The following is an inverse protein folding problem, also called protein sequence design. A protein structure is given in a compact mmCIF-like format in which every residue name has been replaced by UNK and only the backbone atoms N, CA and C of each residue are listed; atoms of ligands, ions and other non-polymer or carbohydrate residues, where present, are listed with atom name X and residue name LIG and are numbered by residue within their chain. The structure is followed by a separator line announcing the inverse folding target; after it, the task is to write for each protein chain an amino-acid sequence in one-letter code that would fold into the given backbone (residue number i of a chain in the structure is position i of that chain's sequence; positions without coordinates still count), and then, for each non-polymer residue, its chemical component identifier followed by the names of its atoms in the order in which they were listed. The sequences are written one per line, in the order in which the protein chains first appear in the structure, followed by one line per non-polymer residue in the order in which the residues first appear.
data_IF_173385858804
#
_entry.id   IF_173385858804
#
_cell.length_a   1.000
_cell.length_b   1.000
_cell.length_c   1.000
_cell.angle_alpha   90.00
_cell.angle_beta   90.00
_cell.angle_gamma   90.00
#
_symmetry.space_group_name_H-M   'P 1'
#
loop_
_entity.id
_entity.type
_entity.pdbx_description
1 polymer ?
#
# COMPACT_ATOMS: atom_id res chain seq x y z
N UNK A 1 -5.87 22.18 -15.11
CA UNK A 1 -4.98 22.64 -16.21
C UNK A 1 -5.13 22.44 -17.34
N UNK A 2 -4.17 23.68 -18.69
CA UNK A 2 -4.98 24.44 -19.81
C UNK A 2 -4.44 22.91 -20.87
N UNK A 3 -3.83 21.66 -20.56
CA UNK A 3 -3.34 20.78 -21.54
C UNK A 3 -4.57 19.90 -21.45
N UNK A 4 -4.30 18.98 -22.85
CA UNK A 4 -5.01 17.97 -22.86
C UNK A 4 -3.72 17.06 -23.11
N UNK A 5 -4.06 15.61 -22.04
CA UNK A 5 -3.22 14.21 -22.19
C UNK A 5 -3.48 13.12 -22.80
N UNK A 6 -2.91 12.48 -22.97
CA UNK A 6 -3.20 10.86 -23.45
C UNK A 6 -1.88 10.25 -22.81
N UNK A 7 -2.29 8.59 -22.86
CA UNK A 7 -1.44 7.68 -22.54
C UNK A 7 -2.63 6.19 -22.43
N UNK A 8 -1.55 5.49 -22.65
CA UNK A 8 -2.18 3.76 -22.40
C UNK A 8 -2.36 3.20 -20.90
N UNK A 9 -3.95 3.24 -20.68
CA UNK A 9 -3.72 2.95 -19.74
C UNK A 9 -4.05 1.44 -19.44
N UNK A 10 -4.05 0.44 -20.49
CA UNK A 10 -3.97 -1.02 -19.80
C UNK A 10 -2.01 -1.39 -19.58
N UNK A 11 -2.08 -2.31 -19.37
CA UNK A 11 -0.95 -2.84 -19.02
C UNK A 11 0.30 -3.03 -19.88
N UNK A 12 1.38 -2.81 -20.19
CA UNK A 12 2.06 -2.39 -21.36
C UNK A 12 2.11 -3.71 -21.95
N UNK A 13 2.48 -3.81 -23.14
CA UNK A 13 2.74 -5.30 -24.00
C UNK A 13 1.21 -5.58 -25.05
N UNK A 14 1.60 -6.73 -25.81
CA UNK A 14 0.45 -7.18 -26.71
C UNK A 14 -0.25 -7.58 -25.65
N UNK A 15 -1.67 -7.29 -25.89
CA UNK A 15 -3.30 -8.13 -25.43
C UNK A 15 -4.05 -8.13 -26.83
N UNK A 16 -5.40 -8.56 -26.69
CA UNK A 16 -6.16 -8.59 -27.42
C UNK A 16 -7.14 -7.41 -27.62
N UNK A 17 -7.28 -6.26 -26.54
CA UNK A 17 -7.48 -4.77 -26.88
C UNK A 17 -6.40 -3.76 -25.27
N UNK A 18 -6.44 -2.62 -26.29
CA UNK A 18 -6.17 -1.89 -25.11
C UNK A 18 -6.79 -0.69 -25.01
N UNK A 19 -6.93 0.13 -23.95
CA UNK A 19 -7.45 1.51 -23.92
C UNK A 19 -6.28 2.62 -24.07
N UNK A 20 -6.80 3.46 -24.64
CA UNK A 20 -5.60 4.86 -24.61
C UNK A 20 -7.01 5.67 -23.99
N UNK A 21 -6.47 6.58 -22.75
CA UNK A 21 -7.38 7.63 -22.06
C UNK A 21 -6.40 8.94 -22.05
N UNK A 22 -7.49 9.85 -23.13
CA UNK A 22 -7.58 11.13 -23.01
C UNK A 22 -8.10 12.14 -22.08
N UNK A 23 -7.69 13.08 -21.57
CA UNK A 23 -8.24 13.73 -20.91
C UNK A 23 -7.61 15.59 -20.32
N UNK A 24 -8.70 16.08 -20.83
CA UNK A 24 -8.46 17.24 -20.52
C UNK A 24 -9.42 18.56 -21.06
N UNK A 25 -9.46 19.68 -21.40
CA UNK A 25 -10.41 20.94 -22.17
C UNK A 25 -10.84 20.62 -23.54
N UNK A 26 -9.76 20.10 -24.30
CA UNK A 26 -9.98 19.24 -25.79
C UNK A 26 -9.55 18.25 -26.25
N UNK A 27 -10.05 16.86 -24.97
CA UNK A 27 -9.96 15.84 -25.38
C UNK A 27 -11.02 15.49 -26.31
N UNK A 28 -12.39 15.86 -26.25
CA UNK A 28 -13.25 15.60 -27.49
C UNK A 28 -13.40 16.14 -28.68
N UNK A 29 -12.72 17.49 -28.48
CA UNK A 29 -12.48 17.86 -30.08
C UNK A 29 -11.10 17.29 -30.85
N UNK A 30 -10.15 17.07 -30.20
CA UNK A 30 -9.09 16.11 -30.39
C UNK A 30 -9.48 14.95 -31.22
N UNK A 31 -10.16 13.99 -30.11
CA UNK A 31 -10.36 12.84 -30.55
C UNK A 31 -11.50 12.78 -31.90
N UNK A 32 -12.22 13.76 -32.27
CA UNK A 32 -13.37 13.66 -32.82
C UNK A 32 -12.89 14.10 -34.46
N UNK A 33 -11.11 15.03 -34.26
CA UNK A 33 -10.93 15.18 -35.95
C UNK A 33 -9.70 13.75 -35.97
N UNK A 34 -9.93 13.19 -35.48
CA UNK A 34 -9.56 11.38 -36.34
C UNK A 34 -10.20 10.27 -35.72
N UNK A 35 -11.55 10.61 -35.82
CA UNK A 35 -12.42 9.35 -35.15
C UNK A 35 -13.46 9.42 -36.76
N UNK A 36 -14.10 8.42 -37.29
CA UNK A 36 -15.14 8.14 -38.27
C UNK A 36 -15.52 7.23 -37.63
N UNK A 37 -17.20 8.03 -36.80
CA UNK A 37 -18.36 6.79 -37.08
C UNK A 37 -18.36 5.84 -38.23
N UNK A 38 -18.74 4.81 -37.56
CA UNK A 38 -19.47 3.63 -38.92
C UNK A 38 -20.71 3.72 -38.94
N UNK A 39 -21.54 4.16 -38.38
CA UNK A 39 -22.95 4.62 -38.45
C UNK A 39 -23.19 6.36 -39.03
N UNK A 40 -23.83 6.28 -40.41
CA UNK A 40 -23.41 8.17 -40.68
C UNK A 40 -24.15 8.39 -39.43
N UNK A 41 -23.65 9.64 -38.92
CA UNK A 41 -24.61 10.72 -37.96
C UNK A 41 -23.32 11.82 -37.15
N UNK A 42 -23.42 12.34 -36.06
CA UNK A 42 -23.36 13.61 -35.59
C UNK A 42 -21.69 12.91 -35.22
N UNK A 43 -20.83 13.66 -34.79
CA UNK A 43 -19.22 13.79 -34.63
C UNK A 43 -19.67 13.18 -33.42
N UNK A 44 -18.17 13.42 -32.49
CA UNK A 44 -18.24 12.59 -30.94
C UNK A 44 -18.50 14.33 -29.75
N UNK A 45 -18.51 15.32 -30.29
CA UNK A 45 -18.65 16.41 -30.00
C UNK A 45 -20.58 16.74 -29.60
N UNK A 46 -21.39 15.87 -30.42
CA UNK A 46 -23.04 15.64 -30.05
C UNK A 46 -23.23 14.55 -29.19
N UNK A 47 -22.36 13.48 -28.85
CA UNK A 47 -22.87 12.41 -28.33
C UNK A 47 -22.65 12.65 -26.90
N UNK A 48 -23.48 11.89 -26.01
CA UNK A 48 -24.16 12.21 -24.64
C UNK A 48 -22.90 11.58 -23.94
N UNK A 49 -22.93 11.98 -22.85
CA UNK A 49 -21.83 11.27 -21.42
C UNK A 49 -22.32 10.04 -21.46
N UNK A 50 -21.18 8.98 -20.76
CA UNK A 50 -21.73 7.46 -20.28
C UNK A 50 -21.83 6.30 -21.62
N UNK A 51 -22.15 7.03 -23.02
CA UNK A 51 -22.26 6.38 -24.01
C UNK A 51 -20.71 5.68 -24.91
N UNK A 52 -20.97 4.89 -25.77
CA UNK A 52 -20.26 4.04 -26.54
C UNK A 52 -20.32 4.33 -27.51
N UNK A 53 -19.52 4.81 -28.78
CA UNK A 53 -19.44 4.31 -30.33
C UNK A 53 -18.41 3.86 -30.98
N UNK A 54 -18.78 3.06 -31.92
CA UNK A 54 -18.02 2.64 -32.91
C UNK A 54 -17.74 2.76 -33.79
N UNK A 55 -16.56 3.18 -34.38
CA UNK A 55 -16.26 3.94 -35.47
C UNK A 55 -14.40 2.94 -35.59
N UNK A 56 -13.93 3.76 -36.61
CA UNK A 56 -12.56 3.90 -36.85
C UNK A 56 -11.63 4.46 -36.47
N UNK A 57 -10.39 4.49 -36.21
CA UNK A 57 -9.29 6.11 -36.32
C UNK A 57 -8.41 5.97 -37.35
N UNK A 58 -8.49 7.23 -37.99
CA UNK A 58 -7.78 7.42 -39.26
C UNK A 58 -6.95 8.52 -39.35
N UNK A 59 -5.93 7.86 -40.18
CA UNK A 59 -4.67 9.52 -40.54
C UNK A 59 -4.86 10.00 -41.77
N UNK A 60 -5.71 10.56 -42.12
CA UNK A 60 -6.25 11.49 -43.51
C UNK A 60 -7.35 10.01 -44.12
N UNK A 61 -6.61 9.49 -45.27
CA UNK A 61 -7.91 8.46 -45.38
C UNK A 61 -7.02 7.04 -45.42
N UNK A 62 -6.12 6.67 -44.57
CA UNK A 62 -5.42 5.69 -43.81
C UNK A 62 -5.96 5.05 -42.74
N UNK A 63 -6.92 3.65 -42.46
CA UNK A 63 -7.15 3.15 -41.64
C UNK A 63 -6.33 2.62 -40.66
N UNK A 64 -6.04 3.26 -39.43
CA UNK A 64 -5.11 2.21 -38.45
C UNK A 64 -6.04 1.58 -37.39
N UNK A 65 -7.56 1.73 -37.13
CA UNK A 65 -7.62 0.90 -36.49
C UNK A 65 -9.15 1.15 -36.46
N UNK A 66 -10.43 -0.28 -36.43
CA UNK A 66 -11.54 -0.25 -35.81
C UNK A 66 -11.79 0.02 -34.21
N UNK A 67 -12.76 0.50 -33.47
CA UNK A 67 -12.40 1.01 -32.15
C UNK A 67 -13.31 1.51 -31.61
N UNK A 68 -13.63 0.99 -30.44
CA UNK A 68 -14.90 1.63 -29.49
C UNK A 68 -14.59 3.00 -28.75
N UNK A 69 -15.37 4.13 -28.62
CA UNK A 69 -15.06 5.41 -28.25
C UNK A 69 -16.36 4.89 -26.67
N UNK A 70 -15.40 5.29 -25.93
CA UNK A 70 -16.59 5.84 -24.40
C UNK A 70 -16.01 7.29 -24.28
N UNK A 71 -17.21 7.98 -24.26
CA UNK A 71 -17.28 9.61 -23.53
C UNK A 71 -17.68 10.04 -22.22
N UNK A 72 -16.97 10.42 -21.57
CA UNK A 72 -17.13 10.85 -20.44
C UNK A 72 -17.19 12.92 -20.66
N UNK A 73 -18.16 13.81 -19.72
CA UNK A 73 -18.13 14.91 -19.68
C UNK A 73 -17.32 15.34 -18.11
N UNK A 74 -17.17 16.73 -17.81
CA UNK A 74 -17.15 17.16 -16.76
C UNK A 74 -18.43 17.87 -16.44
N UNK A 75 -18.18 18.01 -15.09
CA UNK A 75 -17.75 17.31 -13.65
C UNK A 75 -17.53 15.52 -13.99
N UNK A 76 -18.26 14.84 -14.66
CA UNK A 76 -18.60 13.59 -14.31
C UNK A 76 -17.75 12.32 -14.76
N UNK A 77 -16.71 12.87 -14.76
CA UNK A 77 -15.29 11.57 -15.08
C UNK A 77 -14.46 11.15 -13.90
N UNK A 78 -13.52 10.54 -14.08
CA UNK A 78 -12.61 10.02 -13.15
C UNK A 78 -11.57 11.27 -12.68
N UNK A 79 -10.86 11.86 -14.09
CA UNK A 79 -10.69 13.44 -13.76
C UNK A 79 -10.84 14.78 -13.52
N UNK A 80 -12.34 14.78 -13.62
CA UNK A 80 -13.59 15.68 -13.17
C UNK A 80 -13.51 16.19 -14.66
N UNK A 81 -12.42 16.25 -15.57
CA UNK A 81 -12.46 16.91 -16.81
C UNK A 81 -13.19 16.07 -18.17
N UNK A 82 -13.17 16.65 -19.27
CA UNK A 82 -13.87 16.06 -20.55
C UNK A 82 -12.33 14.83 -20.57
N UNK A 83 -13.21 13.48 -20.63
CA UNK A 83 -12.39 11.94 -20.79
C UNK A 83 -12.54 11.70 -22.07
N UNK A 84 -11.84 10.89 -22.83
CA UNK A 84 -12.24 10.56 -24.34
C UNK A 84 -11.43 8.92 -23.55
N UNK A 85 -12.12 7.43 -23.97
CA UNK A 85 -11.53 6.07 -23.78
C UNK A 85 -11.51 5.97 -25.14
N UNK A 86 -10.73 5.44 -26.05
CA UNK A 86 -10.18 5.00 -27.36
C UNK A 86 -9.87 3.40 -26.92
N UNK A 87 -10.59 1.89 -27.09
CA UNK A 87 -10.67 0.87 -26.97
C UNK A 87 -10.36 0.70 -27.98
N UNK A 88 -8.86 0.05 -28.80
CA UNK A 88 -8.66 -0.50 -29.69
C UNK A 88 -7.79 -1.75 -29.94
N UNK A 89 -7.22 -2.35 -30.55
CA UNK A 89 -6.82 -3.98 -30.82
C UNK A 89 -5.56 -3.71 -30.26
N UNK A 90 -5.30 -4.50 -28.89
CA UNK A 90 -3.70 -4.56 -28.32
C UNK A 90 -2.53 -4.97 -29.03
N UNK A 91 -2.68 -4.21 -30.10
CA UNK A 91 -1.57 -4.34 -30.92
C UNK A 91 -0.23 -3.67 -30.43
N UNK A 92 1.32 -3.47 -30.18
CA UNK A 92 1.57 -2.40 -29.90
C UNK A 92 1.77 -1.49 -30.92
N UNK A 93 1.86 -1.98 -31.81
CA UNK A 93 1.97 -1.38 -33.50
C UNK A 93 0.53 0.03 -33.33
N UNK A 94 -0.62 -0.78 -33.20
CA UNK A 94 -1.35 0.36 -32.81
C UNK A 94 -1.80 1.45 -32.19
N UNK A 95 -1.57 0.79 -30.53
CA UNK A 95 -1.54 1.37 -29.68
C UNK A 95 -0.27 2.96 -29.80
N UNK A 96 1.02 2.58 -30.21
CA UNK A 96 1.99 3.40 -31.15
C UNK A 96 1.29 4.78 -32.04
N UNK A 97 0.44 4.48 -32.97
CA UNK A 97 0.22 5.22 -33.96
C UNK A 97 -0.65 6.06 -33.74
N UNK A 98 -1.86 5.65 -32.59
CA UNK A 98 -3.02 6.14 -32.40
C UNK A 98 -2.67 7.43 -31.04
N UNK A 99 -1.30 6.90 -30.03
CA UNK A 99 -0.82 7.93 -29.32
C UNK A 99 0.24 9.07 -30.01
N UNK A 100 0.56 8.66 -31.10
CA UNK A 100 1.59 9.67 -32.42
C UNK A 100 0.46 10.26 -32.55
N UNK A 101 -0.72 9.67 -33.00
CA UNK A 101 -1.68 10.45 -33.78
C UNK A 101 -2.14 11.79 -32.83
N UNK A 102 -2.91 11.41 -31.63
CA UNK A 102 -2.75 12.19 -30.52
C UNK A 102 -2.14 13.57 -29.90
N UNK A 103 -0.81 12.91 -30.26
CA UNK A 103 0.09 14.02 -30.22
C UNK A 103 0.40 14.70 -31.05
N UNK A 104 0.02 14.46 -32.25
CA UNK A 104 0.44 15.22 -33.94
C UNK A 104 -0.69 16.32 -33.32
N UNK A 105 -2.19 16.41 -32.84
CA UNK A 105 -3.24 16.82 -32.52
C UNK A 105 -3.56 17.84 -31.88
N UNK A 106 -2.04 17.92 -30.65
CA UNK A 106 -2.27 18.65 -29.70
C UNK A 106 -2.74 17.99 -28.34
N UNK A 107 -2.26 16.68 -27.92
CA UNK A 107 -2.80 15.98 -27.17
C UNK A 107 -0.63 15.97 -26.64
N UNK A 108 -0.85 16.01 -25.03
CA UNK A 108 0.78 15.67 -24.23
C UNK A 108 0.79 14.17 -23.88
N UNK A 109 1.75 13.62 -23.52
CA UNK A 109 1.97 12.37 -23.03
C UNK A 109 1.89 12.56 -21.38
N UNK A 110 0.85 12.55 -20.61
CA UNK A 110 0.64 12.03 -19.71
C UNK A 110 1.98 11.81 -18.50
N UNK A 111 2.04 11.95 -17.83
CA UNK A 111 3.10 11.74 -16.56
C UNK A 111 2.55 10.56 -15.69
N UNK A 112 3.29 10.28 -14.77
CA UNK A 112 3.18 8.83 -14.21
C UNK A 112 1.99 9.68 -12.99
N UNK A 113 0.98 9.10 -13.13
CA UNK A 113 -0.12 9.54 -11.64
C UNK A 113 -0.86 10.55 -12.47
N UNK A 114 -0.74 11.25 -13.64
CA UNK A 114 -1.08 12.10 -13.88
C UNK A 114 -2.79 12.55 -13.99
N UNK A 115 -3.59 11.64 -14.24
CA UNK A 115 -4.91 11.31 -14.34
C UNK A 115 -5.53 11.19 -12.94
N UNK A 116 -4.92 10.49 -11.77
CA UNK A 116 -5.04 10.51 -9.76
C UNK A 116 -4.48 12.25 -9.53
N UNK A 117 -3.49 12.68 -9.93
CA UNK A 117 -3.15 13.99 -9.53
C UNK A 117 -4.16 14.82 -9.98
N UNK A 118 -4.68 14.81 -11.20
CA UNK A 118 -6.08 16.04 -11.52
C UNK A 118 -7.01 15.87 -11.01
N UNK A 119 -7.57 14.43 -11.02
CA UNK A 119 -8.41 14.04 -9.62
C UNK A 119 -9.11 14.27 -8.52
N UNK A 120 -7.19 14.54 -7.89
CA UNK A 120 -7.53 15.06 -6.53
C UNK A 120 -7.57 16.81 -6.84
N UNK A 121 -6.78 17.15 -7.86
CA UNK A 121 -6.89 18.92 -8.20
C UNK A 121 -7.99 19.27 -8.53
N UNK A 122 -9.01 18.56 -8.80
CA UNK A 122 -10.06 19.05 -9.46
C UNK A 122 -11.13 18.44 -7.95
N UNK A 123 -11.07 17.63 -7.06
CA UNK A 123 -11.53 17.48 -5.41
C UNK A 123 -12.89 16.38 -5.98
N UNK A 124 -12.20 15.44 -7.06
CA UNK A 124 -12.60 14.31 -7.05
C UNK A 124 -12.53 12.85 -5.44
N UNK A 125 -11.17 13.59 -5.34
CA UNK A 125 -11.00 12.02 -4.28
C UNK A 125 -9.82 13.45 -3.46
N UNK A 126 -9.67 13.27 -2.23
CA UNK A 126 -8.37 13.64 -1.22
C UNK A 126 -7.00 12.72 -1.53
N UNK A 127 -6.04 13.04 -1.22
CA UNK A 127 -4.81 12.73 -1.06
C UNK A 127 -4.57 11.21 -0.89
N UNK A 128 -5.15 11.15 0.36
CA UNK A 128 -5.29 9.30 0.90
C UNK A 128 -5.81 8.31 -0.15
N UNK A 129 -6.93 8.82 -0.46
CA UNK A 129 -7.79 8.63 -1.52
C UNK A 129 -7.24 8.04 -2.73
N UNK A 130 -6.17 9.26 -3.76
CA UNK A 130 -5.73 9.15 -4.38
C UNK A 130 -4.80 8.17 -4.23
N UNK A 131 -3.66 8.04 -2.90
CA UNK A 131 -2.82 7.02 -2.90
C UNK A 131 -3.61 5.70 -2.82
N UNK A 132 -4.65 5.78 -2.04
CA UNK A 132 -5.27 4.04 -2.07
C UNK A 132 -5.62 3.72 -3.51
N UNK A 133 -5.74 4.91 -4.56
CA UNK A 133 -5.91 3.90 -6.42
C UNK A 133 -4.82 3.40 -6.79
N UNK A 134 -3.24 3.93 -6.18
CA UNK A 134 -2.34 2.88 -6.51
C UNK A 134 -1.94 1.80 -5.51
N UNK A 135 -2.66 1.76 -4.22
CA UNK A 135 -2.49 0.35 -3.71
C UNK A 135 -3.62 -0.77 -4.02
N UNK A 136 -4.18 0.10 -4.52
CA UNK A 136 -5.98 -0.70 -4.89
C UNK A 136 -5.34 -1.95 -6.31
N UNK A 137 -4.31 -0.62 -7.21
CA UNK A 137 -3.59 -1.51 -8.53
C UNK A 137 -2.70 -2.64 -8.01
N UNK A 138 -1.97 -2.06 -7.24
CA UNK A 138 -0.74 -3.17 -6.98
C UNK A 138 -1.31 -4.32 -5.95
N UNK A 139 -2.51 -4.06 -5.64
CA UNK A 139 -2.90 -5.33 -4.54
C UNK A 139 -2.92 -6.98 -4.67
N UNK A 140 -1.87 -7.73 -4.64
CA UNK A 140 -1.83 -9.17 -4.82
C UNK A 140 -2.41 -10.37 -3.68
N UNK A 141 -3.00 -9.91 -2.89
CA UNK A 141 -4.08 -10.46 -1.55
C UNK A 141 -5.18 -9.94 -1.19
N UNK A 142 -5.85 -10.63 -1.04
CA UNK A 142 -7.63 -9.90 -0.17
C UNK A 142 -7.61 -8.93 0.76
N UNK A 143 -6.59 -9.18 1.41
CA UNK A 143 -6.44 -8.10 2.52
C UNK A 143 -5.61 -6.99 2.12
N UNK A 144 -4.75 -6.63 1.10
CA UNK A 144 -4.39 -5.64 0.23
C UNK A 144 -5.23 -5.32 -0.35
N UNK A 145 -6.24 -5.63 -1.00
CA UNK A 145 -7.26 -5.17 -1.83
C UNK A 145 -8.53 -4.93 -0.84
N UNK A 146 -8.61 -5.52 0.29
CA UNK A 146 -9.52 -4.99 0.80
C UNK A 146 -9.44 -3.39 1.84
N UNK A 147 -8.26 -3.60 2.18
CA UNK A 147 -7.96 -2.18 3.02
C UNK A 147 -7.44 -1.10 1.92
N UNK A 148 -7.16 -1.24 0.54
CA UNK A 148 -6.59 -0.27 -0.65
C UNK A 148 -8.58 0.49 -0.48
N UNK A 149 -9.40 -0.65 -0.88
CA UNK A 149 -10.67 -0.95 -1.30
C UNK A 149 -11.73 0.66 -0.08
N UNK A 150 -11.34 -0.02 1.02
CA UNK A 150 -11.79 0.76 2.11
C UNK A 150 -11.50 1.78 1.96
N UNK A 151 -9.90 2.39 1.91
CA UNK A 151 -9.71 3.83 2.02
C UNK A 151 -9.71 4.30 1.14
N UNK A 152 -9.83 3.81 -0.03
CA UNK A 152 -10.28 4.62 -1.95
C UNK A 152 -11.66 5.42 -1.37
N UNK A 153 -12.25 4.56 -0.55
CA UNK A 153 -13.83 4.81 -0.71
C UNK A 153 -13.90 6.23 0.46
N UNK A 154 -13.00 6.67 1.39
CA UNK A 154 -12.71 7.79 1.63
C UNK A 154 -13.34 7.29 3.37
N UNK A 155 -13.03 5.95 4.22
CA UNK A 155 -13.63 5.43 5.65
C UNK A 155 -12.02 6.37 6.49
N UNK A 156 -10.88 6.15 5.74
CA UNK A 156 -9.80 7.23 6.68
C UNK A 156 -10.00 8.62 6.34
N UNK A 157 -10.29 9.19 5.22
CA UNK A 157 -10.43 10.69 5.39
C UNK A 157 -11.97 11.00 5.97
N UNK A 158 -12.63 10.42 6.10
CA UNK A 158 -14.09 10.72 6.78
C UNK A 158 -13.74 10.72 8.13
N UNK A 159 -13.02 9.86 8.78
CA UNK A 159 -12.72 9.69 10.50
C UNK A 159 -11.65 11.27 10.80
N UNK A 160 -10.50 11.34 9.70
CA UNK A 160 -9.71 12.63 9.73
C UNK A 160 -10.28 13.85 9.71
N UNK A 161 -11.58 13.88 9.08
CA UNK A 161 -12.53 15.00 9.19
C UNK A 161 -13.40 15.43 10.04
N UNK A 162 -14.20 14.62 10.87
CA UNK A 162 -14.44 14.28 12.16
C UNK A 162 -13.62 14.59 12.92
N UNK A 163 -12.85 14.11 13.03
CA UNK A 163 -11.36 15.06 14.03
C UNK A 163 -10.52 16.11 13.43
N UNK A 164 -10.78 16.61 13.05
CA UNK A 164 -10.31 17.78 12.39
C UNK A 164 -11.71 19.00 12.61
N UNK A 165 -12.98 18.87 12.47
CA UNK A 165 -14.12 19.57 13.05
C UNK A 165 -13.94 19.47 14.39
N UNK A 166 -13.88 18.80 15.31
CA UNK A 166 -13.67 18.56 16.77
C UNK A 166 -12.57 19.39 17.32
N UNK A 167 -11.06 19.43 16.32
CA UNK A 167 -10.08 20.38 16.62
C UNK A 167 -10.52 21.94 17.25
N UNK A 168 -11.32 22.12 14.98
CA UNK A 168 -11.29 23.46 14.88
C UNK A 168 -12.42 24.24 15.77
N UNK A 169 -13.23 23.02 16.13
CA UNK A 169 -14.27 23.87 17.51
C UNK A 169 -13.94 24.23 18.89
N UNK A 170 -12.76 23.00 19.42
CA UNK A 170 -11.92 23.13 20.37
C UNK A 170 -10.97 24.63 19.88
N UNK A 171 -10.29 24.79 18.81
CA UNK A 171 -9.66 26.17 19.00
C UNK A 171 -10.42 27.53 18.27
N UNK A 172 -11.93 27.48 17.95
CA UNK A 172 -12.86 28.08 18.43
C UNK A 172 -13.34 28.95 19.47
N UNK A 173 -13.26 27.99 20.26
CA UNK A 173 -13.67 28.11 21.93
C UNK A 173 -12.79 28.98 22.56
N UNK A 174 -11.36 28.36 22.31
CA UNK A 174 -10.16 28.91 23.12
C UNK A 174 -9.86 30.52 22.26
N UNK A 175 -9.96 30.77 21.03
CA UNK A 175 -10.04 31.98 20.58
C UNK A 175 -11.17 33.16 21.00
N UNK A 176 -12.20 32.54 21.07
CA UNK A 176 -13.37 33.45 21.65
C UNK A 176 -12.97 33.89 23.11
N UNK A 177 -12.52 32.98 23.88
CA UNK A 177 -11.62 33.09 25.07
C UNK A 177 -11.11 34.32 25.30
N UNK A 178 -9.90 34.19 24.83
CA UNK A 178 -8.74 35.21 24.26
C UNK A 178 -8.95 36.28 23.76
N UNK A 179 -10.22 37.03 22.61
CA UNK A 179 -10.87 37.84 22.30
C UNK A 179 -11.68 38.28 23.19
N UNK A 180 -12.08 37.83 24.15
CA UNK A 180 -13.08 38.13 25.52
C UNK A 180 -12.03 38.30 26.75
N UNK A 181 -11.09 38.08 27.18
CA UNK A 181 -10.24 37.81 28.26
C UNK A 181 -10.31 39.21 29.01
N UNK A 182 -10.64 40.62 28.35
CA UNK A 182 -10.69 41.87 29.33
C UNK A 182 -11.90 41.94 29.93
N UNK A 183 -13.01 40.77 29.83
CA UNK A 183 -14.38 40.81 30.65
C UNK A 183 -14.24 39.74 31.70
N UNK A 184 -13.64 39.71 32.96
CA UNK A 184 -13.35 38.91 33.94
C UNK A 184 -14.72 38.18 34.15
N UNK A 185 -15.69 37.84 33.50
CA UNK A 185 -17.13 37.33 34.08
C UNK A 185 -17.50 36.38 32.86
N UNK A 186 -16.89 36.00 31.94
CA UNK A 186 -16.98 35.25 30.92
C UNK A 186 -16.16 33.97 30.58
N UNK A 187 -16.85 32.84 31.24
CA UNK A 187 -15.74 31.30 30.55
C UNK A 187 -16.88 30.65 29.32
N UNK A 188 -16.09 31.54 28.07
CA UNK A 188 -17.09 30.99 27.38
C UNK A 188 -16.68 29.38 26.69
N UNK A 189 -15.51 28.70 27.56
CA UNK A 189 -15.61 27.32 27.55
C UNK A 189 -15.11 26.71 28.58
N UNK A 190 -16.06 25.59 29.12
CA UNK A 190 -15.86 24.88 30.40
C UNK A 190 -14.48 23.86 30.16
N UNK A 191 -12.77 24.11 30.88
CA UNK A 191 -11.86 23.45 30.60
C UNK A 191 -11.85 21.78 30.82
N UNK A 192 -13.24 21.45 31.62
CA UNK A 192 -13.24 20.63 31.68
C UNK A 192 -14.09 19.59 30.56
N UNK A 193 -14.51 20.36 30.14
CA UNK A 193 -15.61 19.56 28.19
C UNK A 193 -14.18 19.54 27.26
N UNK A 194 -13.16 20.48 27.47
CA UNK A 194 -12.04 20.90 26.26
C UNK A 194 -11.57 19.41 26.54
N UNK A 195 -10.79 19.37 27.91
CA UNK A 195 -10.16 18.57 28.47
C UNK A 195 -10.83 17.05 28.01
N UNK A 196 -12.05 16.76 28.19
CA UNK A 196 -12.49 15.19 27.48
C UNK A 196 -12.51 14.87 26.06
N UNK A 197 -12.62 16.18 25.54
CA UNK A 197 -12.97 16.01 24.27
C UNK A 197 -11.44 16.20 23.77
N UNK A 198 -10.29 16.79 24.04
CA UNK A 198 -8.61 16.45 23.81
C UNK A 198 -8.48 15.05 23.88
N UNK A 199 -9.02 14.45 25.33
CA UNK A 199 -8.57 13.10 25.43
C UNK A 199 -9.32 12.46 24.38
N UNK A 200 -10.40 12.41 24.17
CA UNK A 200 -11.40 11.15 22.96
C UNK A 200 -10.15 11.76 21.45
N UNK A 201 -9.69 12.77 21.13
CA UNK A 201 -9.07 13.17 20.01
C UNK A 201 -8.14 12.30 20.09
N UNK A 202 -7.38 12.38 21.20
CA UNK A 202 -5.95 11.33 21.42
C UNK A 202 -6.19 10.02 21.23
N UNK A 203 -7.25 9.57 22.14
CA UNK A 203 -7.41 7.86 21.37
C UNK A 203 -7.88 7.75 20.74
N UNK A 204 -8.57 8.12 19.74
CA UNK A 204 -8.83 8.00 17.94
C UNK A 204 -7.04 8.57 17.37
N UNK A 205 -6.67 9.08 17.87
CA UNK A 205 -5.38 9.50 16.83
C UNK A 205 -4.30 8.50 17.46
N UNK A 206 -4.08 8.01 18.69
CA UNK A 206 -3.61 6.43 19.16
C UNK A 206 -4.03 5.65 18.47
N UNK A 207 -4.95 5.40 18.14
CA UNK A 207 -5.56 4.10 17.61
C UNK A 207 -5.29 3.81 16.18
N UNK A 208 -5.50 5.00 15.69
CA UNK A 208 -5.10 5.05 14.19
C UNK A 208 -3.53 4.79 13.32
N UNK A 209 -2.91 5.33 14.83
CA UNK A 209 -1.63 5.47 14.68
C UNK A 209 -0.79 3.94 14.85
N UNK A 210 -1.31 3.62 15.98
CA UNK A 210 -1.19 1.93 16.55
C UNK A 210 -1.62 1.09 15.44
N UNK A 211 -2.22 1.41 14.58
CA UNK A 211 -2.84 0.45 13.55
C UNK A 211 -2.25 0.12 12.42
N UNK A 212 -1.12 1.54 12.37
CA UNK A 212 -0.25 1.24 10.88
C UNK A 212 1.00 0.17 11.15
N UNK A 213 1.52 -0.74 12.51
CA UNK A 213 2.17 -2.23 12.20
C UNK A 213 1.20 -3.01 11.47
N UNK A 214 0.30 -3.11 12.04
CA UNK A 214 -0.89 -3.88 10.88
C UNK A 214 -0.61 -3.83 9.41
N UNK A 215 -1.40 -2.47 9.87
CA UNK A 215 -1.60 -1.84 8.16
C UNK A 215 -0.24 -2.18 7.24
N UNK A 216 0.58 -1.67 7.37
CA UNK A 216 2.34 -2.16 6.85
C UNK A 216 2.24 -3.64 6.52
N UNK A 217 2.56 -4.69 7.66
CA UNK A 217 2.55 -5.91 7.87
C UNK A 217 1.48 -6.93 6.75
N UNK A 218 0.25 -5.95 6.43
CA UNK A 218 -0.75 -6.75 4.95
C UNK A 218 -0.49 -6.17 4.03
N UNK A 219 -0.17 -4.53 4.00
CA UNK A 219 0.47 -4.07 2.49
C UNK A 219 1.48 -4.65 1.81
N UNK A 220 2.90 -4.25 2.98
CA UNK A 220 4.08 -4.64 2.03
C UNK A 220 4.37 -6.18 2.63
N UNK A 221 3.71 -6.96 3.22
CA UNK A 221 4.06 -8.40 3.57
C UNK A 221 4.72 -8.49 4.82
N UNK A 222 4.42 -9.53 5.51
CA UNK A 222 5.22 -10.02 6.76
C UNK A 222 6.81 -9.85 6.65
N UNK A 223 7.52 -9.63 7.25
CA UNK A 223 9.60 -9.69 6.63
C UNK A 223 9.67 -11.49 7.57
N UNK A 224 9.93 -12.08 6.84
CA UNK A 224 10.16 -13.88 7.48
C UNK A 224 11.70 -13.85 7.26
N UNK A 225 12.57 -14.55 8.10
CA UNK A 225 13.85 -14.71 7.57
C UNK A 225 13.91 -16.37 8.01
N UNK A 226 14.65 -17.35 6.95
CA UNK A 226 14.67 -18.73 7.01
C UNK A 226 16.33 -18.39 7.36
N UNK A 227 16.93 -18.92 8.61
CA UNK A 227 18.03 -19.21 9.04
C UNK A 227 18.49 -20.85 9.51
N UNK A 228 19.37 -21.59 9.62
CA UNK A 228 19.87 -22.19 10.18
C UNK A 228 21.09 -22.77 9.54
N UNK A 229 21.89 -24.04 9.42
CA UNK A 229 23.02 -24.59 8.87
C UNK A 229 22.60 -24.48 7.49
N UNK A 230 23.99 -24.90 7.10
CA UNK A 230 24.45 -25.28 5.84
C UNK A 230 23.57 -26.38 5.83
N UNK A 231 22.56 -27.02 3.86
CA UNK A 231 21.94 -28.32 4.40
C UNK A 231 20.94 -28.36 5.03
N UNK A 232 20.74 -27.64 5.71
CA UNK A 232 19.72 -27.81 6.84
C UNK A 232 17.88 -27.95 5.45
N UNK A 233 18.42 -27.23 4.15
CA UNK A 233 17.02 -27.71 3.45
C UNK A 233 16.16 -26.36 3.40
N UNK A 234 16.88 -25.11 3.45
CA UNK A 234 16.11 -23.83 3.52
C UNK A 234 16.14 -23.33 2.55
N UNK A 235 16.45 -23.67 1.43
CA UNK A 235 15.93 -23.32 -0.26
C UNK A 235 15.33 -24.33 -0.66
N UNK A 236 15.04 -25.69 -0.43
CA UNK A 236 13.84 -26.76 -0.98
C UNK A 236 12.68 -26.38 0.17
N UNK A 237 13.22 -25.65 1.32
CA UNK A 237 11.40 -25.42 2.18
C UNK A 237 10.33 -24.04 0.85
N UNK A 238 12.01 -23.05 0.71
CA UNK A 238 11.74 -21.70 0.40
C UNK A 238 10.92 -22.04 -1.31
N UNK A 239 11.20 -23.18 -1.67
CA UNK A 239 10.90 -23.52 -3.31
C UNK A 239 9.62 -24.18 -3.16
N UNK A 240 9.31 -24.66 -1.98
CA UNK A 240 8.01 -25.94 -2.00
C UNK A 240 7.19 -24.63 -1.69
N UNK A 241 7.09 -23.40 -0.58
CA UNK A 241 6.48 -22.78 -0.50
C UNK A 241 6.42 -21.79 -1.61
N UNK A 242 7.07 -21.40 -2.29
CA UNK A 242 6.96 -20.54 -3.18
C UNK A 242 5.97 -20.81 -4.79
N UNK A 243 6.15 -23.07 -5.13
CA UNK A 243 5.80 -23.39 -5.79
C UNK A 243 4.30 -23.54 -5.41
N UNK A 244 3.83 -23.84 -4.43
CA UNK A 244 2.45 -23.66 -4.04
C UNK A 244 1.50 -22.91 -4.55
N UNK A 245 2.12 -21.59 -4.17
CA UNK A 245 1.59 -20.05 -4.62
C UNK A 245 1.19 -19.76 -5.88
N UNK A 246 2.86 -19.94 -6.73
CA UNK A 246 2.48 -20.32 -8.53
C UNK A 246 1.11 -20.74 -9.12
N UNK A 247 0.49 -22.02 -8.37
CA UNK A 247 -0.18 -22.58 -9.18
C UNK A 247 -1.75 -21.87 -9.19
N UNK A 248 -1.87 -20.38 -8.28
CA UNK A 248 -2.81 -19.70 -8.17
C UNK A 248 -2.80 -18.34 -8.98
N UNK A 249 -1.68 -18.07 -9.38
CA UNK A 249 -1.29 -16.93 -9.87
C UNK A 249 -0.62 -16.83 -11.34
N UNK A 250 -1.53 -16.64 -12.54
CA UNK A 250 -0.64 -16.57 -13.60
C UNK A 250 0.31 -15.28 -13.97
N UNK A 251 0.98 -15.81 -14.66
CA UNK A 251 2.60 -14.93 -15.01
C UNK A 251 2.09 -13.57 -15.45
N UNK A 252 2.05 -12.75 -14.59
CA UNK A 252 2.04 -11.75 -15.48
C UNK A 252 2.99 -10.76 -14.86
N UNK A 253 3.93 -10.74 -15.85
CA UNK A 253 5.84 -9.92 -16.16
C UNK A 253 5.29 -8.25 -16.19
N UNK A 254 5.94 -7.71 -15.41
CA UNK A 254 6.18 -6.61 -15.83
C UNK A 254 5.95 -5.52 -14.45
N UNK A 255 6.48 -5.28 -13.38
CA UNK A 255 7.12 -3.76 -12.47
C UNK A 255 8.38 -3.89 -11.65
N UNK A 256 8.65 -3.00 -12.28
CA UNK A 256 10.16 -2.58 -11.31
C UNK A 256 10.97 -3.29 -11.33
N UNK A 257 12.58 -3.02 -11.44
CA UNK A 257 13.92 -3.77 -11.09
C UNK A 257 13.96 -2.57 -9.92
N UNK A 258 13.78 -3.85 -8.64
CA UNK A 258 14.38 -3.93 -7.67
C UNK A 258 13.80 -4.94 -6.15
N UNK A 259 15.21 -5.38 -6.45
CA UNK A 259 15.53 -6.66 -5.39
C UNK A 259 14.15 -7.75 -5.45
N UNK A 260 14.26 -8.81 -6.25
CA UNK A 260 12.89 -9.75 -6.26
C UNK A 260 13.21 -10.46 -4.47
N UNK A 261 12.85 -10.32 -3.83
CA UNK A 261 11.98 -10.40 -2.14
C UNK A 261 10.59 -11.82 -3.10
N UNK A 262 11.24 -12.63 -2.83
CA UNK A 262 10.10 -13.66 -2.85
C UNK A 262 9.02 -13.91 -2.16
N UNK A 263 7.91 -13.54 -2.42
CA UNK A 263 6.82 -13.18 -1.61
C UNK A 263 5.97 -14.36 -1.88
N UNK A 264 5.07 -14.69 -0.98
CA UNK A 264 4.04 -15.99 -0.74
C UNK A 264 2.72 -15.71 -0.58
N UNK A 265 1.81 -15.74 -0.60
CA UNK A 265 0.56 -15.10 -0.22
C UNK A 265 -0.39 -16.61 0.30
N UNK A 266 -0.27 -16.69 1.89
CA UNK A 266 -0.76 -17.81 2.73
C UNK A 266 -2.28 -17.52 3.47
N UNK A 267 -2.95 -18.00 3.05
CA UNK A 267 -4.38 -17.36 4.04
C UNK A 267 -5.07 -16.32 3.75
N UNK A 268 -4.76 -15.63 2.52
CA UNK A 268 -4.91 -14.00 2.32
C UNK A 268 -4.08 -13.15 2.88
N UNK A 269 -2.62 -13.39 3.34
CA UNK A 269 -1.55 -13.10 3.79
C UNK A 269 -0.23 -12.74 3.16
N UNK A 270 0.20 -11.53 3.01
CA UNK A 270 1.65 -11.90 2.02
C UNK A 270 2.64 -12.14 3.47
N UNK A 271 3.74 -13.17 2.90
CA UNK A 271 4.68 -13.25 3.68
C UNK A 271 5.95 -12.75 2.76
N UNK A 272 6.83 -11.94 3.02
CA UNK A 272 8.07 -11.43 2.36
C UNK A 272 8.93 -12.36 2.76
N UNK A 273 9.83 -13.05 2.11
CA UNK A 273 10.97 -13.85 2.48
C UNK A 273 12.87 -12.70 2.73
N UNK A 274 13.18 -12.57 3.48
CA UNK A 274 14.48 -11.65 3.25
C UNK A 274 15.52 -12.29 2.91
N UNK A 275 15.93 -11.77 1.52
CA UNK A 275 17.03 -12.37 0.86
C UNK A 275 17.29 -14.14 0.33
N UNK A 276 16.01 -14.28 -0.80
CA UNK A 276 15.98 -15.52 -0.89
C UNK A 276 17.31 -15.66 -1.67
N UNK A 277 17.65 -14.54 -2.73
CA UNK A 277 18.88 -14.90 -3.31
C UNK A 277 20.24 -15.82 -2.49
N UNK A 278 20.75 -15.08 -1.10
CA UNK A 278 21.50 -16.15 -0.55
C UNK A 278 21.02 -17.44 0.09
N UNK A 279 19.55 -17.87 0.34
CA UNK A 279 19.34 -19.12 0.25
C UNK A 279 19.79 -20.12 -0.47
N UNK A 280 19.35 -19.56 -1.91
CA UNK A 280 19.84 -19.54 -3.45
C UNK A 280 21.13 -20.84 -3.76
N UNK A 281 21.73 -19.81 -3.40
CA UNK A 281 23.44 -19.81 -3.55
C UNK A 281 24.11 -20.45 -2.94
N UNK A 282 23.74 -21.71 -2.62
CA UNK A 282 25.03 -22.61 -1.53
C UNK A 282 25.61 -23.38 -2.13
N UNK A 283 26.80 -22.23 -2.94
CA UNK A 283 28.10 -23.56 -3.16
C UNK A 283 28.82 -22.49 -2.46
N UNK A 284 29.94 -22.76 -1.95
CA UNK A 284 31.49 -22.39 -1.30
C UNK A 284 31.84 -21.22 -1.83
N UNK A 285 31.70 -20.55 -0.23
CA UNK A 285 33.07 -19.76 0.42
C UNK A 285 32.61 -19.20 1.26
N UNK A 286 33.71 -19.28 2.00
CA UNK A 286 33.88 -17.81 3.61
C UNK A 286 33.00 -18.05 4.33
N UNK A 287 32.88 -19.22 5.43
CA UNK A 287 31.65 -19.14 6.80
C UNK A 287 31.64 -17.95 7.65
N UNK A 288 32.71 -16.98 7.64
CA UNK A 288 32.35 -15.98 8.76
C UNK A 288 31.52 -14.55 7.82
N UNK A 289 31.55 -14.67 6.64
CA UNK A 289 30.57 -13.47 5.84
C UNK A 289 29.28 -13.87 6.26
N UNK A 290 29.09 -15.23 5.96
CA UNK A 290 28.01 -15.96 6.33
C UNK A 290 26.71 -15.67 7.38
N UNK A 291 27.73 -15.61 8.65
CA UNK A 291 26.91 -15.56 9.74
C UNK A 291 26.37 -14.21 10.39
N UNK A 292 27.51 -13.08 9.45
CA UNK A 292 27.15 -11.58 9.94
C UNK A 292 26.04 -10.96 9.16
N UNK A 293 25.85 -11.98 7.41
CA UNK A 293 24.84 -11.72 7.02
C UNK A 293 23.39 -12.45 7.32
N UNK A 294 23.33 -13.13 7.85
CA UNK A 294 22.41 -14.42 8.97
C UNK A 294 22.07 -13.21 9.89
N UNK A 295 22.56 -12.57 10.61
CA UNK A 295 22.22 -11.57 11.64
C UNK A 295 21.65 -10.75 11.38
N UNK A 296 22.33 -10.06 10.09
CA UNK A 296 21.16 -8.72 9.41
C UNK A 296 19.84 -9.47 9.11
N UNK A 297 19.81 -10.40 8.72
CA UNK A 297 18.47 -10.59 7.97
C UNK A 297 17.39 -11.46 9.08
N UNK A 298 18.07 -11.51 10.45
CA UNK A 298 17.20 -11.72 11.64
C UNK A 298 16.89 -10.51 11.98
N UNK A 299 17.95 -9.54 12.51
CA UNK A 299 17.47 -8.00 12.56
C UNK A 299 15.78 -7.69 12.04
N UNK A 300 16.05 -7.82 10.81
CA UNK A 300 14.98 -7.36 9.77
C UNK A 300 13.57 -7.75 9.78
N UNK A 301 13.72 -9.14 10.34
CA UNK A 301 12.24 -9.87 10.47
C UNK A 301 11.73 -10.05 11.52
N UNK A 302 9.95 -10.04 11.32
CA UNK A 302 8.97 -10.11 12.38
C UNK A 302 9.10 -11.63 12.90
N UNK A 303 9.20 -12.62 11.64
CA UNK A 303 8.85 -14.04 11.88
C UNK A 303 10.55 -14.93 10.99
N UNK A 304 10.90 -15.39 12.43
CA UNK A 304 12.15 -16.11 12.10
C UNK A 304 11.92 -17.69 12.25
N UNK A 305 12.15 -18.53 10.50
CA UNK A 305 11.94 -20.05 11.00
C UNK A 305 13.71 -20.47 11.04
N UNK A 306 14.09 -20.79 12.37
CA UNK A 306 15.38 -21.66 12.27
C UNK A 306 15.14 -22.57 11.81
N UNK A 307 15.56 -23.33 11.02
CA UNK A 307 16.12 -24.53 10.19
C UNK A 307 17.05 -25.48 10.91
N UNK A 308 16.15 -26.58 11.65
CA UNK A 308 17.07 -27.46 12.32
C UNK A 308 16.94 -28.86 11.37
N UNK A 309 18.66 -29.73 11.31
CA UNK A 309 18.09 -30.80 10.67
C UNK A 309 17.63 -31.73 11.84
N UNK A 310 16.65 -32.74 11.79
CA UNK A 310 16.02 -33.13 12.65
C UNK A 310 16.94 -34.48 12.94
N UNK A 311 17.88 -34.93 12.03
CA UNK A 311 19.11 -35.88 12.17
C UNK A 311 20.36 -35.46 13.39
N UNK A 312 20.74 -34.47 13.69
CA UNK A 312 21.34 -33.49 14.72
C UNK A 312 20.89 -32.37 15.22
N UNK A 313 19.46 -32.78 15.96
CA UNK A 313 19.10 -31.45 16.31
C UNK A 313 19.88 -30.68 17.37
N UNK A 314 20.81 -31.68 18.28
CA UNK A 314 20.63 -31.65 19.84
C UNK A 314 22.50 -30.93 19.75
N UNK A 315 22.90 -30.69 18.75
CA UNK A 315 24.03 -30.54 18.40
C UNK A 315 23.94 -28.78 17.43
N UNK A 316 23.18 -28.80 16.87
CA UNK A 316 22.77 -27.37 16.07
C UNK A 316 22.21 -26.22 16.72
N UNK A 317 21.30 -26.94 18.13
CA UNK A 317 20.60 -25.91 19.22
C UNK A 317 21.99 -25.70 20.09
N UNK A 318 22.82 -26.86 20.55
CA UNK A 318 23.52 -25.73 21.26
C UNK A 318 24.83 -25.33 21.13
N UNK A 319 24.71 -25.13 19.55
CA UNK A 319 26.09 -24.42 19.03
C UNK A 319 25.32 -23.21 18.66
N UNK A 320 24.01 -22.52 18.25
CA UNK A 320 23.58 -21.69 17.50
C UNK A 320 22.67 -20.95 18.74
N UNK A 321 21.82 -21.70 19.30
CA UNK A 321 20.82 -21.07 20.79
C UNK A 321 21.26 -20.19 21.30
N UNK A 322 22.59 -19.63 21.77
CA UNK A 322 23.24 -18.54 22.41
C UNK A 322 23.30 -17.41 21.55
N UNK A 323 23.07 -17.30 20.30
CA UNK A 323 23.66 -16.35 19.40
C UNK A 323 21.86 -16.12 19.02
N UNK A 324 20.93 -16.96 18.29
CA UNK A 324 19.84 -16.48 17.93
C UNK A 324 18.99 -15.79 18.54
N UNK A 325 18.62 -16.75 20.13
CA UNK A 325 17.53 -16.39 21.11
C UNK A 325 17.53 -15.19 21.51
N UNK A 326 18.80 -15.18 21.65
CA UNK A 326 18.78 -13.50 22.61
C UNK A 326 18.46 -12.15 21.24
N UNK A 327 18.82 -12.44 19.83
CA UNK A 327 18.13 -11.87 18.87
C UNK A 327 16.93 -11.74 18.07
N UNK A 328 16.28 -13.11 18.52
CA UNK A 328 14.96 -13.42 18.11
C UNK A 328 14.07 -13.01 19.51
N UNK A 329 14.14 -11.84 20.48
CA UNK A 329 13.58 -11.67 21.22
C UNK A 329 13.06 -10.36 21.48
N UNK A 330 11.55 -10.40 20.91
CA UNK A 330 10.37 -9.25 20.13
C UNK A 330 9.95 -10.05 19.22
N UNK A 331 10.52 -10.78 18.61
CA UNK A 331 10.07 -11.73 16.95
C UNK A 331 9.06 -13.35 17.61
N UNK A 332 8.33 -13.51 16.45
CA UNK A 332 8.00 -14.45 16.31
C UNK A 332 8.99 -16.13 15.93
N UNK A 333 9.60 -16.76 16.99
CA UNK A 333 10.67 -17.63 16.49
C UNK A 333 9.81 -19.03 16.26
N UNK A 334 9.56 -19.98 15.17
CA UNK A 334 9.10 -20.98 14.83
C UNK A 334 10.75 -21.96 14.66
N UNK A 335 10.60 -23.09 15.41
CA UNK A 335 11.87 -23.84 14.99
C UNK A 335 11.11 -25.05 14.20
N UNK A 336 11.86 -25.00 13.05
CA UNK A 336 11.27 -26.02 11.81
C UNK A 336 12.54 -26.96 11.74
N UNK A 337 12.01 -28.22 12.37
CA UNK A 337 12.69 -29.61 12.49
C UNK A 337 12.67 -30.08 11.16
N UNK A 338 13.85 -30.13 9.73
CA UNK A 338 12.88 -30.76 8.63
C UNK A 338 14.38 -32.12 8.52
N UNK A 339 13.90 -32.77 7.39
CA UNK A 339 14.26 -34.37 7.49
C UNK A 339 13.73 -34.90 8.25
N UNK A 340 12.51 -34.79 8.75
CA UNK A 340 11.94 -35.81 9.33
C UNK A 340 11.68 -36.94 9.18
N UNK A 341 11.50 -36.98 7.93
CA UNK A 341 11.24 -38.58 7.13
C UNK A 341 12.70 -39.39 7.38
N UNK A 342 13.97 -39.30 7.77
CA UNK A 342 14.72 -39.64 8.11
C UNK A 342 14.81 -40.41 9.41
N UNK A 343 13.98 -39.40 10.30
CA UNK A 343 14.12 -40.11 11.72
C UNK A 343 13.68 -41.74 12.12
N UNK A 344 13.73 -42.35 12.70
CA UNK A 344 13.24 -43.58 13.18
C UNK A 344 12.52 -43.46 14.45
N UNK A 345 12.74 -42.69 15.05
CA UNK A 345 11.76 -42.34 16.11
C UNK A 345 11.16 -41.00 16.30
N UNK A 346 9.98 -40.76 16.24
CA UNK A 346 9.62 -39.27 16.08
C UNK A 346 9.30 -38.81 17.37
N UNK A 347 9.76 -39.00 18.83
CA UNK A 347 9.76 -38.81 20.32
C UNK A 347 10.94 -37.56 20.44
N UNK A 348 11.71 -37.05 19.58
CA UNK A 348 12.49 -36.04 19.89
C UNK A 348 11.79 -34.62 20.45
N UNK A 349 11.99 -34.80 22.01
CA UNK A 349 12.04 -33.47 22.48
C UNK A 349 13.42 -32.95 22.60
N UNK A 350 13.28 -31.48 22.08
CA UNK A 350 15.03 -31.31 22.16
C UNK A 350 15.12 -30.44 23.64
N UNK A 351 15.94 -30.82 23.57
CA UNK A 351 16.57 -30.19 25.33
C UNK A 351 17.12 -29.03 25.19
N UNK A 352 17.25 -27.93 25.72
CA UNK A 352 17.83 -26.90 25.87
C UNK A 352 17.30 -25.76 25.10
N UNK A 353 15.85 -25.89 25.11
CA UNK A 353 15.21 -25.00 24.54
C UNK A 353 14.13 -24.13 25.27
N UNK A 354 14.13 -22.87 25.16
CA UNK A 354 12.76 -22.36 26.46
C UNK A 354 11.81 -23.03 25.81
N UNK A 355 10.47 -23.48 26.91
CA UNK A 355 9.03 -23.67 26.67
C UNK A 355 8.10 -23.26 25.72
N UNK A 356 7.84 -21.86 25.71
CA UNK A 356 7.57 -21.18 24.57
C UNK A 356 7.85 -21.19 23.20
N UNK A 357 8.84 -21.33 23.08
CA UNK A 357 8.75 -21.45 21.09
C UNK A 357 8.17 -22.40 20.83
N UNK A 358 7.63 -22.15 19.48
CA UNK A 358 6.55 -22.93 19.07
C UNK A 358 7.56 -23.55 18.19
N UNK A 359 7.58 -24.88 17.76
CA UNK A 359 8.23 -26.03 17.28
C UNK A 359 7.36 -26.73 16.19
N UNK A 360 7.61 -27.68 15.20
CA UNK A 360 7.42 -28.13 13.92
C UNK A 360 8.28 -28.87 13.60
N UNK A 361 7.95 -30.09 13.28
CA UNK A 361 8.64 -31.30 12.08
C UNK A 361 8.13 -31.29 11.06
N UNK A 362 8.79 -31.23 9.98
CA UNK A 362 8.47 -31.17 8.13
C UNK A 362 9.35 -31.74 7.52
N UNK A 363 8.93 -32.35 6.57
CA UNK A 363 10.45 -32.70 5.19
C UNK A 363 9.58 -32.11 4.19
N UNK A 364 10.53 -30.97 3.72
CA UNK A 364 10.61 -30.14 2.70
C UNK A 364 10.32 -30.64 1.56
N UNK A 365 11.62 -32.00 1.19
CA UNK A 365 11.46 -33.06 0.03
C UNK A 365 10.17 -33.64 -0.40
N UNK A 366 9.39 -34.27 1.17
CA UNK A 366 8.15 -34.79 0.76
C UNK A 366 7.08 -34.23 1.15
N UNK A 367 7.16 -32.93 1.08
CA UNK A 367 6.05 -32.09 1.41
C UNK A 367 5.32 -32.44 2.33
N UNK A 368 5.89 -33.07 3.36
CA UNK A 368 4.97 -33.73 4.43
C UNK A 368 5.00 -32.42 5.69
N UNK A 369 3.72 -31.85 6.43
CA UNK A 369 3.52 -31.04 7.39
C UNK A 369 3.58 -29.66 6.86
N UNK A 370 4.17 -29.37 5.48
CA UNK A 370 4.30 -27.94 4.98
C UNK A 370 3.04 -26.87 5.27
N UNK A 371 1.20 -28.06 5.13
CA UNK A 371 0.58 -27.21 5.63
C UNK A 371 0.42 -26.32 7.15
N UNK A 372 0.93 -27.59 8.23
CA UNK A 372 0.87 -26.98 9.54
C UNK A 372 1.91 -25.96 9.63
N UNK A 373 2.82 -26.00 9.02
CA UNK A 373 3.78 -24.34 8.63
C UNK A 373 3.27 -23.35 8.68
N UNK A 374 2.48 -23.36 7.16
CA UNK A 374 1.18 -22.44 7.14
C UNK A 374 0.84 -21.99 8.34
N UNK A 375 -0.30 -23.07 8.69
CA UNK A 375 -1.03 -22.10 9.62
C UNK A 375 0.05 -21.72 10.88
N UNK A 376 1.33 -22.31 11.40
CA UNK A 376 1.48 -21.60 12.08
C UNK A 376 2.24 -20.05 11.62
N UNK A 377 2.58 -19.89 10.27
CA UNK A 377 3.07 -18.66 10.23
C UNK A 377 1.86 -17.88 9.99
N UNK A 378 0.65 -18.14 9.66
CA UNK A 378 -0.91 -17.53 9.97
C UNK A 378 -1.02 -16.92 11.52
N UNK A 379 -0.81 -17.68 12.66
CA UNK A 379 -0.80 -17.61 13.51
C UNK A 379 -0.04 -16.38 14.24
N UNK A 380 1.61 -16.73 13.48
CA UNK A 380 2.59 -15.86 13.87
C UNK A 380 2.41 -14.35 13.77
N UNK A 381 1.62 -14.76 12.25
CA UNK A 381 1.38 -12.95 11.89
C UNK A 381 0.50 -12.06 13.05
N UNK A 382 0.03 -12.67 13.76
CA UNK A 382 -0.86 -11.84 15.01
C UNK A 382 -2.18 -10.37 14.00
N UNK A 383 -2.46 -10.89 12.58
CA UNK A 383 -3.04 -10.39 11.98
C UNK A 383 -4.31 -10.07 12.61
N UNK A 384 -5.13 -9.40 13.52
CA UNK A 384 -6.46 -9.08 14.17
C UNK A 384 -7.48 -9.93 13.22
N UNK A 385 -9.11 -10.32 13.17
CA UNK A 385 -9.56 -10.37 12.35
C UNK A 385 -10.05 -9.17 11.86
N UNK A 386 -9.87 -8.53 10.81
CA UNK A 386 -10.56 -7.16 10.22
C UNK A 386 -11.81 -7.35 9.60
N UNK A 387 -12.88 -6.41 10.32
CA UNK A 387 -14.14 -6.36 9.72
C UNK A 387 -13.59 -4.95 8.56
N UNK A 388 -15.15 -5.03 7.99
CA UNK A 388 -15.14 -4.20 6.48
C UNK A 388 -15.17 -2.96 6.88
N UNK A 389 -15.05 -2.14 7.67
CA UNK A 389 -15.35 -0.54 8.78
C UNK A 389 -14.11 -0.44 9.67
N UNK A 390 -13.13 -1.22 9.58
CA UNK A 390 -12.20 -1.08 10.41
C UNK A 390 -10.83 -0.07 8.96
N UNK A 391 -10.51 1.03 9.96
CA UNK A 391 -10.22 2.42 9.37
C UNK A 391 -8.38 1.74 10.19
N UNK A 392 -7.65 1.40 9.07
CA UNK A 392 -6.23 1.28 9.32
C UNK A 392 -5.45 2.07 8.19
N UNK A 393 -4.08 1.99 9.01
CA UNK A 393 -3.02 2.98 8.03
C UNK A 393 -2.35 2.09 7.74
N UNK A 394 -1.94 2.29 6.57
CA UNK A 394 -0.74 1.89 5.31
C UNK A 394 0.31 2.28 4.87
N UNK A 395 0.36 3.93 5.11
CA UNK A 395 1.31 4.22 4.43
C UNK A 395 1.83 5.37 5.70
N UNK A 396 3.37 4.86 5.46
CA UNK A 396 4.30 5.89 6.51
C UNK A 396 4.18 6.80 6.67
N UNK A 397 3.76 7.68 5.71
CA UNK A 397 3.68 9.62 5.44
C UNK A 397 2.26 9.57 6.72
N UNK A 398 1.36 8.88 6.93
CA UNK A 398 -0.13 9.16 7.09
C UNK A 398 0.47 8.61 9.24
N UNK A 399 1.19 7.75 9.36
CA UNK A 399 1.98 7.41 10.61
C UNK A 399 2.68 8.27 11.00
N UNK A 400 3.86 8.69 10.17
CA UNK A 400 4.33 10.13 10.68
C UNK A 400 3.23 11.21 10.80
N UNK A 401 2.58 11.65 9.83
CA UNK A 401 1.82 12.77 10.34
C UNK A 401 1.00 12.53 11.64
N UNK A 402 0.39 11.64 11.86
CA UNK A 402 -0.43 10.74 12.92
C UNK A 402 0.23 11.21 13.73
N UNK A 403 1.53 10.99 14.53
CA UNK A 403 2.24 10.81 15.25
C UNK A 403 2.62 12.20 15.82
N UNK A 404 3.10 13.11 14.89
CA UNK A 404 3.05 14.38 14.89
C UNK A 404 1.94 14.89 15.59
N UNK A 405 0.85 14.95 15.16
CA UNK A 405 -0.63 15.19 16.00
C UNK A 405 -0.85 15.04 16.80
N UNK A 406 0.03 13.16 17.61
CA UNK A 406 -0.26 12.93 18.60
C UNK A 406 0.65 13.82 20.20
N UNK A 407 1.89 14.09 19.59
CA UNK A 407 2.41 15.17 20.26
C UNK A 407 1.77 16.41 20.77
N UNK A 408 1.10 16.74 19.56
CA UNK A 408 0.48 18.21 19.55
C UNK A 408 -0.89 17.83 20.52
N UNK A 409 -0.87 16.83 20.48
CA UNK A 409 -2.30 16.97 21.26
C UNK A 409 -2.31 16.68 22.76
N UNK A 410 -0.81 15.91 23.24
CA UNK A 410 -0.62 15.92 24.77
C UNK A 410 -0.14 17.26 24.79
N UNK A 411 0.56 17.78 24.12
CA UNK A 411 0.95 19.25 24.33
C UNK A 411 -0.51 20.01 25.35
N UNK A 412 -1.58 20.08 24.14
CA UNK A 412 -3.18 20.62 24.55
C UNK A 412 -3.32 20.11 26.11
N UNK A 413 -3.18 18.74 26.14
CA UNK A 413 -3.78 18.13 27.53
C UNK A 413 -2.86 18.62 28.75
N UNK A 414 -1.60 19.06 28.40
CA UNK A 414 -0.89 19.42 29.50
C UNK A 414 -1.11 20.76 29.51
N UNK A 415 -0.92 21.86 28.74
CA UNK A 415 -1.60 23.04 28.61
C UNK A 415 -2.53 23.46 29.68
N UNK A 416 -4.07 22.15 28.84
CA UNK A 416 -4.92 23.00 29.71
C UNK A 416 -4.89 22.05 31.19
N UNK A 417 -4.24 21.10 31.74
CA UNK A 417 -3.78 20.44 33.12
C UNK A 417 -3.18 21.46 34.09
N UNK A 418 -1.88 22.14 33.12
CA UNK A 418 -1.51 23.08 33.93
C UNK A 418 -2.18 24.71 33.97
N UNK A 419 -2.74 25.06 33.52
CA UNK A 419 -4.10 26.03 33.42
C UNK A 419 -2.95 27.43 32.58
N UNK A 420 -2.20 26.77 31.48
CA UNK A 420 -1.27 27.27 30.12
C UNK A 420 -2.19 29.01 30.02
N UNK A 421 -1.84 29.90 29.28
CA UNK A 421 -2.85 30.92 28.40
C UNK A 421 -3.08 30.23 27.23
N UNK A 422 -4.42 30.95 26.95
CA UNK A 422 -5.17 30.00 25.38
C UNK A 422 -4.04 30.16 24.30
N UNK A 423 -3.23 31.10 24.18
CA UNK A 423 -2.45 31.43 22.91
C UNK A 423 -1.23 30.26 22.63
N UNK A 424 -0.88 29.74 23.51
CA UNK A 424 -0.09 28.33 23.51
C UNK A 424 -1.14 26.94 23.15
N UNK A 425 -2.12 27.09 24.06
CA UNK A 425 -3.23 25.99 23.60
C UNK A 425 -3.63 25.73 22.14
N UNK A 426 -4.15 27.14 21.56
CA UNK A 426 -4.29 27.40 20.69
C UNK A 426 -3.45 27.11 19.48
N UNK A 427 -2.21 27.28 19.88
CA UNK A 427 -0.87 26.89 18.86
C UNK A 427 -0.98 25.50 18.51
N UNK A 428 -0.86 25.10 19.67
CA UNK A 428 -0.67 23.42 19.64
C UNK A 428 -2.12 22.68 18.81
N UNK A 429 -3.37 23.48 19.03
CA UNK A 429 -4.29 23.01 18.19
C UNK A 429 -4.20 23.07 16.59
N UNK A 430 -3.76 24.29 16.66
CA UNK A 430 -3.33 24.45 15.25
C UNK A 430 -2.07 23.97 14.66
N UNK A 431 -1.31 22.87 14.86
CA UNK A 431 -0.29 22.18 15.02
C UNK A 431 -0.96 20.68 14.58
N UNK A 432 -2.04 20.76 15.62
CA UNK A 432 -2.85 19.18 15.33
C UNK A 432 -3.11 19.30 14.01
N UNK A 433 -3.53 20.06 13.65
CA UNK A 433 -5.11 20.18 12.61
C UNK A 433 -3.76 20.20 11.31
N UNK A 434 -2.63 21.32 11.34
CA UNK A 434 -2.15 21.05 10.45
C UNK A 434 -1.60 19.74 9.75
N UNK A 435 -1.59 18.91 10.99
CA UNK A 435 -0.59 17.52 10.69
C UNK A 435 -1.43 16.83 10.33
N UNK A 436 -2.97 16.77 10.66
CA UNK A 436 -4.02 16.04 9.95
C UNK A 436 -4.69 16.35 8.61
N UNK A 437 -4.58 17.46 8.29
CA UNK A 437 -4.74 18.21 7.02
C UNK A 437 -3.77 17.77 6.06
N UNK A 438 -2.60 17.45 6.28
CA UNK A 438 -1.57 17.31 5.69
C UNK A 438 -1.67 16.08 5.04
N UNK A 439 -2.62 14.82 5.90
CA UNK A 439 -2.51 13.05 5.50
C UNK A 439 -3.78 13.61 4.40
N UNK A 440 -4.83 14.36 4.20
CA UNK A 440 -5.65 14.52 3.29
C UNK A 440 -5.37 15.71 2.04
N UNK A 441 -3.94 16.23 2.51
CA UNK A 441 -3.86 17.42 1.00
C UNK A 441 -4.11 18.76 0.82
N UNK A 442 -4.77 19.01 1.96
CA UNK A 442 -5.38 20.69 2.39
C UNK A 442 -3.82 21.48 2.62
N UNK A 443 -3.05 21.00 2.92
CA UNK A 443 -1.70 22.20 3.24
C UNK A 443 -0.34 21.24 2.55
N UNK A 444 -0.61 20.28 1.34
CA UNK A 444 0.69 19.89 0.88
C UNK A 444 1.27 20.80 -0.37
N UNK A 445 2.81 20.75 -0.55
CA UNK A 445 3.01 21.57 -1.05
C UNK A 445 3.37 20.52 -2.82
N UNK A 446 3.50 21.25 -3.61
CA UNK A 446 3.76 20.74 -4.75
C UNK A 446 5.14 19.67 -5.13
N UNK A 447 5.97 20.04 -4.28
CA UNK A 447 7.22 19.02 -3.90
C UNK A 447 6.61 17.68 -3.49
N UNK A 448 5.87 17.67 -2.83
CA UNK A 448 5.23 16.41 -1.87
C UNK A 448 4.08 15.65 -2.70
N UNK A 449 2.90 16.14 -3.49
CA UNK A 449 2.83 15.86 -4.53
C UNK A 449 3.22 14.97 -5.54
N UNK A 450 4.06 15.99 -6.13
CA UNK A 450 5.60 15.37 -7.45
C UNK A 450 5.81 14.06 -6.51
N UNK A 451 6.63 14.16 -5.58
CA UNK A 451 6.84 12.22 -5.19
C UNK A 451 5.97 11.43 -4.80
N UNK A 452 4.77 11.86 -4.32
CA UNK A 452 3.95 10.92 -4.10
C UNK A 452 3.35 10.64 -5.73
N UNK A 453 2.93 11.02 -6.70
CA UNK A 453 2.38 11.00 -7.98
C UNK A 453 3.62 10.20 -8.91
N UNK A 454 4.63 10.53 -8.79
CA UNK A 454 5.82 9.47 -9.43
C UNK A 454 6.06 8.12 -9.24
N UNK A 455 5.50 8.16 -8.03
CA UNK A 455 5.33 6.16 -8.02
C UNK A 455 4.70 5.72 -8.67
N UNK A 456 3.37 6.40 -9.06
CA UNK A 456 2.33 5.86 -10.11
C UNK A 456 2.62 5.24 -10.94
N UNK A 457 1.91 4.28 -12.01
CA UNK A 457 1.93 3.83 -13.31
C UNK A 457 1.76 4.86 -14.42
N UNK A 458 2.39 4.92 -15.28
CA UNK A 458 1.44 6.31 -16.34
C UNK A 458 0.24 5.40 -17.01
N UNK A 459 -0.36 6.40 -16.75
CA UNK A 459 -1.72 6.26 -17.90
C UNK A 459 -3.46 6.26 -16.61
N UNK A 460 -2.43 6.78 -15.16
CA UNK A 460 -3.35 6.77 -14.33
C UNK A 460 -3.46 7.95 -13.19
#
# INVERSE_FOLDING_TARGET
MEDTICAVSTAPGAGGIAVIRISGPEAIAICNTIFVPRTAGKGLLSQKAYTLRYGSIRRGEELIDEVLIALFRAPHSFTGEDTVEITCHGSVYIQQQIMQLLIERGCRSALPGEYTQRAFMNGKMDLSQAEAVADLIASTSAGQHRLALNQMRGGFSHELKNLREQLLHITSLMELELDFSDHEELEFADRSELSTLAAHIETVISRLANSFSVGNAIKNGIPVAIIGETNAGKSTLLNVLLNEDKAIVSDIHGTTRDVIEDTINIGGITFRFIDPAGIRETHDAIESIGIERTFQKLDQADIVLWMIDATDASLQIAQLSEKILPRSEGKQLILVFNKADLLTDRQLKPTGLPENVQSIFISAKKREHIDKLQDLLIQAAHIPSLSSNDVIVTNIRHYEALTHALESIHHVQEGLSANLSGDFISQDLRECIFHLSDIVGEVTTDQVLGNIFERFCIGK
#
